data_IF_253999827069
#
_entry.id   IF_253999827069
#
_cell.length_a   1.000
_cell.length_b   1.000
_cell.length_c   1.000
_cell.angle_alpha   90.00
_cell.angle_beta   90.00
_cell.angle_gamma   90.00
#
_symmetry.space_group_name_H-M   'P 1'
#
loop_
_entity.id
_entity.type
_entity.pdbx_description
1 polymer ?
#
# COMPACT_ATOMS: atom_id res chain seq x y z
N UNK A 1 -12.09 18.84 14.65
CA UNK A 1 -12.76 17.45 14.53
C UNK A 1 -13.13 16.83 15.54
N UNK A 2 -14.55 16.63 16.19
CA UNK A 2 -15.24 16.51 16.99
C UNK A 2 -14.89 15.00 17.46
N UNK A 3 -15.20 14.50 18.97
CA UNK A 3 -14.99 13.69 19.84
C UNK A 3 -15.91 12.25 18.74
N UNK A 4 -17.16 12.76 18.16
CA UNK A 4 -18.02 12.30 17.33
C UNK A 4 -17.46 11.45 15.95
N UNK A 5 -16.81 12.15 15.13
CA UNK A 5 -15.95 12.68 13.96
C UNK A 5 -14.43 11.62 14.71
N UNK A 6 -13.99 11.66 15.25
CA UNK A 6 -12.67 11.08 15.58
C UNK A 6 -12.94 9.27 16.01
N UNK A 7 -13.85 9.29 16.45
CA UNK A 7 -14.45 7.66 16.92
C UNK A 7 -14.95 7.30 15.81
N UNK A 8 -15.96 7.78 14.76
CA UNK A 8 -16.10 7.58 13.44
C UNK A 8 -14.91 7.01 12.65
N UNK A 9 -13.66 8.09 12.57
CA UNK A 9 -12.86 7.65 11.67
C UNK A 9 -11.97 6.49 11.96
N UNK A 10 -11.65 6.31 13.78
CA UNK A 10 -11.21 5.00 14.39
C UNK A 10 -11.58 3.70 13.78
N UNK A 11 -13.34 3.90 14.17
CA UNK A 11 -13.91 2.85 13.69
C UNK A 11 -13.51 2.51 12.16
N UNK A 12 -13.62 3.53 11.12
CA UNK A 12 -13.78 3.12 9.89
C UNK A 12 -12.08 2.48 9.46
N UNK A 13 -10.51 2.82 10.17
CA UNK A 13 -9.21 2.70 10.58
C UNK A 13 -9.36 1.44 11.14
N UNK A 14 -10.39 0.78 11.86
CA UNK A 14 -10.38 -0.89 12.57
C UNK A 14 -10.42 -1.56 11.73
N UNK A 15 -11.61 -1.06 10.43
CA UNK A 15 -12.20 -1.80 9.96
C UNK A 15 -11.06 -2.35 8.36
N UNK A 16 -11.03 -1.20 7.94
CA UNK A 16 -10.24 -1.41 6.64
C UNK A 16 -8.98 -1.83 6.93
N UNK A 17 -8.50 -1.82 8.13
CA UNK A 17 -7.11 -2.38 8.15
C UNK A 17 -7.18 -3.98 9.17
N UNK A 18 -8.46 -4.09 9.02
CA UNK A 18 -8.96 -5.30 9.59
C UNK A 18 -7.83 -5.93 11.18
N UNK A 19 -7.82 -4.06 11.42
CA UNK A 19 -7.40 -4.57 13.27
C UNK A 19 -8.65 -4.97 14.25
N UNK A 20 -9.49 -5.18 14.08
CA UNK A 20 -10.70 -5.71 15.00
C UNK A 20 -10.79 -6.42 16.15
N UNK A 21 -9.86 -7.69 15.73
CA UNK A 21 -9.41 -8.75 16.20
C UNK A 21 -8.12 -8.27 17.49
N UNK A 22 -7.45 -7.19 17.30
CA UNK A 22 -6.27 -7.09 18.17
C UNK A 22 -6.85 -5.47 18.53
N UNK A 23 -7.85 -4.65 18.26
CA UNK A 23 -8.06 -3.81 18.81
C UNK A 23 -7.74 -3.70 20.82
N UNK A 24 -7.88 -4.38 21.05
CA UNK A 24 -7.34 -4.32 22.86
C UNK A 24 -6.08 -4.83 23.26
N UNK A 25 -5.62 -5.44 22.33
CA UNK A 25 -4.37 -5.90 22.23
C UNK A 25 -3.05 -5.16 22.72
N UNK A 26 -2.53 -5.18 23.52
CA UNK A 26 -0.88 -4.39 23.76
C UNK A 26 -0.24 -4.61 22.15
N UNK A 27 0.57 -3.43 22.19
CA UNK A 27 1.39 -3.55 20.83
C UNK A 27 2.34 -4.24 20.69
N UNK A 28 2.99 -4.61 21.88
CA UNK A 28 4.23 -5.94 21.82
C UNK A 28 3.33 -7.21 21.75
N UNK A 29 2.31 -7.27 21.98
CA UNK A 29 1.51 -8.86 21.28
C UNK A 29 1.14 -8.73 20.24
N UNK A 30 1.30 -7.81 19.01
CA UNK A 30 1.02 -7.96 18.06
C UNK A 30 2.19 -8.30 16.98
N UNK A 31 1.41 -9.26 15.97
CA UNK A 31 2.65 -10.17 14.87
C UNK A 31 3.31 -8.88 14.59
N UNK A 32 4.18 -9.11 13.42
CA UNK A 32 4.60 -8.30 12.45
C UNK A 32 3.93 -7.48 11.65
N UNK A 33 2.92 -8.37 10.82
CA UNK A 33 1.72 -7.97 10.22
C UNK A 33 1.16 -7.15 10.78
N UNK A 34 0.65 -7.10 11.80
CA UNK A 34 -0.73 -6.70 12.84
C UNK A 34 0.01 -5.55 12.93
N UNK A 35 1.45 -5.22 13.39
CA UNK A 35 1.84 -3.74 14.05
C UNK A 35 2.26 -2.82 12.47
N UNK A 36 2.55 -3.53 11.74
CA UNK A 36 2.49 -2.78 9.96
C UNK A 36 1.37 -2.24 9.67
N UNK A 37 0.19 -3.31 10.08
CA UNK A 37 -1.13 -2.47 9.31
C UNK A 37 -1.50 -1.52 10.63
N UNK A 38 -1.19 -1.26 11.98
CA UNK A 38 -1.98 -0.71 12.83
C UNK A 38 -0.86 0.81 12.50
N UNK A 39 0.35 0.65 12.15
CA UNK A 39 1.94 1.92 12.18
C UNK A 39 0.79 2.70 10.92
N UNK A 40 0.50 1.76 9.67
CA UNK A 40 0.04 2.76 8.61
C UNK A 40 -1.57 3.26 8.92
N UNK A 41 -2.83 2.58 9.34
CA UNK A 41 -3.75 2.96 10.00
C UNK A 41 -3.24 4.26 10.80
N UNK A 42 -2.80 4.29 11.80
CA UNK A 42 -2.57 5.47 12.94
C UNK A 42 -1.78 6.51 11.41
N UNK A 43 -0.72 6.43 10.79
CA UNK A 43 -0.44 7.69 9.84
C UNK A 43 -1.45 7.95 8.98
N UNK A 44 -3.12 7.44 8.35
CA UNK A 44 -3.57 7.57 7.66
C UNK A 44 -4.52 8.27 8.86
N UNK A 45 -4.45 8.37 10.19
CA UNK A 45 -5.56 8.77 10.45
C UNK A 45 -5.66 10.22 11.00
N UNK A 46 -4.25 11.21 9.82
CA UNK A 46 -4.72 12.47 9.55
C UNK A 46 -4.45 13.25 8.78
N UNK A 47 -5.28 12.20 7.90
CA UNK A 47 -5.30 12.30 6.32
C UNK A 47 -4.36 12.89 5.52
N UNK A 48 -3.11 12.46 5.43
CA UNK A 48 -1.70 12.76 4.60
C UNK A 48 -2.08 12.62 3.59
N UNK A 49 -1.41 13.71 1.97
CA UNK A 49 -1.48 13.67 1.20
C UNK A 49 0.31 12.73 0.66
N UNK A 50 1.02 12.51 1.18
CA UNK A 50 2.53 11.62 1.70
C UNK A 50 2.76 10.62 2.64
N UNK A 51 2.58 9.90 2.52
CA UNK A 51 3.35 8.35 3.55
C UNK A 51 4.44 8.12 3.48
N UNK A 52 5.44 8.40 3.98
CA UNK A 52 6.52 7.64 4.26
C UNK A 52 7.01 6.01 4.72
N UNK A 53 7.06 4.97 4.11
CA UNK A 53 7.42 3.78 4.48
C UNK A 53 8.56 3.40 4.44
N UNK A 54 9.57 2.97 6.05
CA UNK A 54 10.88 2.70 6.45
C UNK A 54 10.51 1.34 6.07
N UNK A 55 11.01 0.41 5.54
CA UNK A 55 11.37 -0.92 5.33
C UNK A 55 9.81 -1.74 5.88
N UNK A 56 8.59 -1.59 4.65
CA UNK A 56 7.22 -1.60 5.56
C UNK A 56 7.41 -3.44 5.54
N UNK A 57 8.26 -4.19 4.66
CA UNK A 57 8.08 -5.83 4.55
C UNK A 57 9.41 -6.58 5.25
N UNK A 58 9.92 -5.59 5.87
CA UNK A 58 11.24 -6.22 7.12
C UNK A 58 10.51 -6.86 8.03
N UNK A 59 11.11 -7.97 8.45
CA UNK A 59 10.28 -9.30 9.93
C UNK A 59 9.08 -9.23 9.44
N UNK A 60 8.03 -9.57 8.38
CA UNK A 60 6.89 -9.76 8.12
C UNK A 60 6.97 -11.44 7.36
N UNK A 61 5.75 -12.22 7.65
CA UNK A 61 5.83 -13.23 7.06
C UNK A 61 5.35 -12.55 5.54
N UNK A 62 5.56 -13.79 4.48
CA UNK A 62 5.33 -13.73 3.29
C UNK A 62 3.75 -13.22 3.01
N UNK A 63 2.68 -14.21 3.73
CA UNK A 63 1.33 -13.68 3.70
C UNK A 63 0.87 -12.12 4.05
N UNK A 64 1.67 -11.57 4.93
CA UNK A 64 0.87 -10.35 5.85
C UNK A 64 2.06 -9.34 4.81
N UNK A 65 2.93 -9.87 3.93
CA UNK A 65 3.58 -8.52 2.57
C UNK A 65 2.72 -8.56 1.85
N UNK A 66 1.64 -9.77 1.71
CA UNK A 66 0.50 -10.04 0.09
C UNK A 66 -0.11 -8.43 0.88
N UNK A 67 -0.77 -8.74 1.92
CA UNK A 67 -1.69 -7.83 2.82
C UNK A 67 -0.97 -6.13 2.77
N UNK A 68 0.15 -6.00 3.23
CA UNK A 68 0.58 -5.38 3.29
C UNK A 68 0.71 -4.40 1.72
N UNK A 69 1.49 -5.31 0.72
CA UNK A 69 1.18 -4.64 -0.44
C UNK A 69 -0.15 -4.32 -1.07
N UNK A 70 -1.28 -4.45 -0.68
CA UNK A 70 -2.23 -4.61 -1.13
C UNK A 70 -3.29 -2.88 -0.23
N UNK A 71 -2.73 -2.72 0.93
CA UNK A 71 -2.92 -1.65 1.47
C UNK A 71 -2.07 -0.52 1.06
N UNK A 72 -0.74 -0.59 0.66
CA UNK A 72 -0.31 0.27 -0.26
C UNK A 72 -0.68 1.01 -1.17
N UNK A 73 -1.08 -0.49 -2.16
CA UNK A 73 -1.88 -0.16 -3.42
C UNK A 73 -2.97 0.71 -3.55
N UNK A 74 -3.87 0.58 -2.42
CA UNK A 74 -5.15 0.75 -2.42
C UNK A 74 -4.87 2.75 -1.84
N UNK A 75 -4.07 2.86 -1.27
CA UNK A 75 -3.33 4.71 -0.83
C UNK A 75 -3.55 4.96 -2.67
N UNK A 76 -2.88 4.68 -3.54
CA UNK A 76 -2.72 5.08 -4.71
C UNK A 76 -4.20 6.04 -4.82
N UNK A 77 -4.95 5.09 -4.88
CA UNK A 77 -6.35 5.49 -5.41
C UNK A 77 -7.37 5.96 -4.38
N UNK A 78 -6.60 6.74 -3.09
CA UNK A 78 -6.60 8.02 -2.11
C UNK A 78 -6.49 8.91 -2.27
N UNK A 79 -5.62 9.20 -3.53
CA UNK A 79 -4.55 10.21 -3.88
C UNK A 79 -3.58 10.71 -2.66
N UNK A 80 -3.08 9.62 -1.93
CA UNK A 80 -1.75 9.60 -1.12
C UNK A 80 -0.74 9.30 -1.87
N UNK A 81 0.30 10.04 -2.37
CA UNK A 81 1.20 9.87 -2.19
C UNK A 81 2.55 8.36 -1.76
N UNK A 82 2.85 7.92 -1.70
CA UNK A 82 3.88 6.75 -1.09
C UNK A 82 5.13 6.55 -1.71
N UNK A 83 6.10 6.97 -0.26
CA UNK A 83 7.47 7.04 -0.98
C UNK A 83 8.05 5.17 0.33
N UNK A 84 8.45 4.48 -0.75
CA UNK A 84 8.97 3.59 0.59
C UNK A 84 10.10 3.28 0.15
N UNK A 85 11.04 3.08 1.08
CA UNK A 85 12.61 2.27 1.85
C UNK A 85 12.70 0.41 1.67
N UNK A 86 12.80 -0.14 1.36
CA UNK A 86 13.46 -1.19 1.62
C UNK A 86 14.31 -2.16 0.84
N UNK A 87 14.87 -2.97 1.29
CA UNK A 87 15.74 -4.18 0.88
C UNK A 87 15.34 -4.80 0.06
N UNK A 88 14.03 -5.45 0.24
CA UNK A 88 13.61 -6.62 -0.54
C UNK A 88 12.97 -5.77 -1.47
N UNK A 89 13.84 -5.80 -3.04
CA UNK A 89 13.64 -5.06 -4.29
C UNK A 89 12.04 -6.23 -5.10
N UNK A 90 12.14 -7.07 -4.94
CA UNK A 90 11.61 -7.86 -5.43
C UNK A 90 9.68 -7.57 -4.96
N UNK A 91 9.66 -7.38 -3.63
CA UNK A 91 8.51 -6.96 -3.05
C UNK A 91 7.76 -5.83 -3.19
N UNK A 92 9.06 -4.52 -3.12
CA UNK A 92 9.31 -3.06 -3.63
C UNK A 92 9.38 -2.87 -5.06
N UNK A 93 9.72 -3.74 -5.89
CA UNK A 93 9.21 -3.06 -7.61
C UNK A 93 8.22 -3.66 -7.85
N UNK A 94 7.62 -5.03 -7.13
CA UNK A 94 5.87 -5.10 -7.87
C UNK A 94 5.22 -4.46 -7.50
N UNK A 95 5.24 -3.04 -6.49
CA UNK A 95 4.07 -2.41 -6.07
C UNK A 95 4.21 -0.81 -6.60
N UNK A 96 5.72 -0.16 -6.78
CA UNK A 96 5.78 0.98 -7.09
C UNK A 96 5.94 1.01 -8.73
N UNK A 97 5.74 2.35 -9.24
CA UNK A 97 5.67 3.32 -10.49
C UNK A 97 6.81 3.25 -10.67
N UNK A 98 7.45 4.07 -9.87
CA UNK A 98 9.46 4.24 -10.14
C UNK A 98 9.93 4.14 -8.95
N UNK A 99 11.34 3.39 -9.19
CA UNK A 99 11.78 3.36 -8.25
C UNK A 99 13.44 3.79 -8.49
N UNK A 100 14.24 4.61 -7.36
CA UNK A 100 16.01 4.87 -7.13
C UNK A 100 16.46 3.71 -6.60
N UNK A 101 17.51 3.20 -7.35
CA UNK A 101 18.68 2.34 -6.84
C UNK A 101 19.45 2.86 -6.07
N UNK A 102 19.71 2.89 -4.96
CA UNK A 102 20.88 3.36 -4.40
C UNK A 102 21.85 2.36 -4.14
N UNK A 103 23.20 2.59 -4.71
CA UNK A 103 24.38 1.84 -4.40
C UNK A 103 25.75 2.42 -3.90
N UNK A 104 26.52 2.12 -3.28
CA UNK A 104 27.53 3.01 -2.51
C UNK A 104 27.36 3.95 -2.60
N UNK A 105 26.20 4.86 -2.05
CA UNK A 105 25.76 6.26 -1.37
C UNK A 105 25.22 7.07 -2.81
N UNK A 106 25.42 6.53 -3.86
CA UNK A 106 25.02 6.92 -5.39
C UNK A 106 23.38 6.43 -5.86
N UNK A 107 22.74 6.97 -6.86
CA UNK A 107 22.02 6.38 -7.47
C UNK A 107 22.39 6.02 -8.70
N UNK A 108 22.15 4.40 -8.36
CA UNK A 108 22.47 3.48 -9.70
C UNK A 108 22.17 3.87 -11.11
N UNK A 109 20.52 3.20 -10.93
CA UNK A 109 19.86 3.80 -11.57
C UNK A 109 18.66 4.19 -11.02
N UNK A 110 17.33 4.64 -12.08
CA UNK A 110 15.96 5.02 -11.98
C UNK A 110 15.28 4.80 -13.08
N UNK A 111 14.17 4.69 -12.72
CA UNK A 111 13.11 4.46 -13.64
C UNK A 111 11.71 3.65 -13.33
N UNK A 112 11.36 2.67 -14.39
CA UNK A 112 9.89 1.92 -14.35
C UNK A 112 10.62 0.45 -13.42
N UNK A 113 9.46 -0.24 -12.72
CA UNK A 113 10.36 -1.51 -12.25
C UNK A 113 10.53 -2.45 -13.54
N UNK A 114 9.84 -1.92 -14.76
CA UNK A 114 10.43 -3.11 -16.01
C UNK A 114 11.17 -2.46 -16.28
N UNK A 115 11.34 -1.15 -16.70
CA UNK A 115 12.92 -0.68 -17.10
C UNK A 115 14.08 -1.68 -16.23
N UNK A 116 13.76 -1.23 -14.82
CA UNK A 116 15.19 -1.07 -14.07
C UNK A 116 15.39 -2.99 -13.93
N UNK A 117 14.14 -3.60 -13.85
CA UNK A 117 14.63 -5.29 -14.48
C UNK A 117 15.16 -5.59 -15.59
N UNK A 118 15.06 -5.15 -16.44
CA UNK A 118 15.86 -5.35 -18.00
C UNK A 118 17.12 -4.61 -17.94
N UNK A 119 17.66 -3.62 -17.23
CA UNK A 119 19.05 -3.46 -17.39
C UNK A 119 20.28 -4.09 -16.68
N UNK A 120 20.97 -4.17 -17.80
CA UNK A 120 22.13 -5.31 -17.57
C UNK A 120 23.21 -4.67 -16.26
N UNK A 121 23.55 -3.67 -15.96
CA UNK A 121 24.28 -3.05 -14.56
C UNK A 121 23.30 -3.27 -13.56
N UNK A 122 21.82 -2.55 -13.68
CA UNK A 122 21.42 -3.44 -12.42
C UNK A 122 20.96 -4.67 -11.59
N UNK A 123 21.07 -5.45 -13.07
CA UNK A 123 21.04 -7.10 -12.93
C UNK A 123 22.17 -7.46 -12.57
N UNK A 124 23.43 -7.03 -12.90
CA UNK A 124 24.86 -7.37 -12.61
C UNK A 124 25.00 -7.20 -11.13
N UNK A 125 24.75 -5.59 -10.92
CA UNK A 125 25.26 -5.00 -9.66
C UNK A 125 24.59 -5.33 -8.26
N UNK A 126 22.96 -5.41 -8.47
CA UNK A 126 21.99 -5.24 -7.74
C UNK A 126 21.09 -6.26 -7.60
N UNK A 127 20.41 -6.99 -8.62
CA UNK A 127 19.48 -7.89 -8.58
C UNK A 127 19.64 -9.03 -8.66
N UNK A 128 20.62 -9.30 -10.01
CA UNK A 128 21.18 -11.11 -9.54
C UNK A 128 21.03 -11.08 -10.97
N UNK A 129 21.48 -12.61 -11.51
CA UNK A 129 21.45 -12.63 -13.22
C UNK A 129 19.58 -13.71 -13.20
N UNK A 130 19.13 -14.74 -11.91
CA UNK A 130 18.12 -14.73 -11.76
C UNK A 130 16.99 -14.12 -11.43
N UNK A 131 16.83 -12.75 -11.02
CA UNK A 131 15.56 -12.00 -10.85
C UNK A 131 14.68 -11.87 -11.89
N UNK A 132 13.49 -11.97 -11.27
CA UNK A 132 12.41 -12.19 -12.44
C UNK A 132 11.67 -11.16 -11.54
N UNK A 133 10.79 -9.80 -12.23
CA UNK A 133 9.80 -8.89 -11.87
C UNK A 133 8.33 -10.04 -12.00
N UNK A 134 8.12 -10.19 -10.76
CA UNK A 134 6.46 -10.59 -10.76
C UNK A 134 5.72 -9.01 -10.74
N UNK A 135 4.49 -9.48 -10.88
CA UNK A 135 3.17 -8.16 -11.00
C UNK A 135 2.77 -9.26 -9.71
N UNK A 136 2.33 -7.57 -8.60
CA UNK A 136 2.27 -8.07 -7.44
C UNK A 136 0.48 -8.44 -8.13
N UNK A 137 -0.44 -8.99 -7.49
CA UNK A 137 -1.60 -9.73 -7.15
C UNK A 137 -2.14 -8.49 -6.27
N UNK A 138 -1.58 -8.51 -5.29
CA UNK A 138 -1.91 -7.54 -4.42
C UNK A 138 -2.20 -5.90 -5.17
N UNK A 139 -1.67 -5.57 -6.25
CA UNK A 139 -2.02 -4.39 -7.05
C UNK A 139 -3.61 -4.57 -7.85
N UNK A 140 -2.98 -5.85 -8.75
CA UNK A 140 -4.34 -6.20 -9.58
C UNK A 140 -5.64 -6.15 -8.59
N UNK A 141 -5.61 -7.20 -7.09
CA UNK A 141 -7.23 -6.84 -6.99
C UNK A 141 -7.28 -5.47 -6.38
N UNK A 142 -6.44 -4.71 -5.80
CA UNK A 142 -6.89 -3.19 -5.77
C UNK A 142 -7.30 -2.38 -6.68
N UNK A 143 -6.92 -2.64 -7.71
CA UNK A 143 -7.58 -1.86 -8.84
C UNK A 143 -8.73 -2.74 -9.00
N UNK A 144 -8.98 -4.28 -9.15
CA UNK A 144 -10.32 -4.33 -9.11
C UNK A 144 -11.34 -3.75 -8.42
N UNK A 145 -11.00 -4.21 -6.81
CA UNK A 145 -12.03 -3.10 -6.03
C UNK A 145 -12.56 -1.92 -5.87
N UNK A 146 -11.27 -1.03 -6.58
CA UNK A 146 -11.48 0.55 -6.93
C UNK A 146 -12.24 0.75 -8.09
N UNK A 147 -12.03 -0.42 -8.92
CA UNK A 147 -13.09 -0.30 -9.96
C UNK A 147 -14.55 -0.40 -9.58
N UNK A 148 -14.75 -1.59 -9.03
CA UNK A 148 -16.41 -1.97 -8.66
C UNK A 148 -16.39 -0.93 -7.66
N UNK A 149 -15.92 0.15 -6.94
CA UNK A 149 -16.44 0.61 -5.94
C UNK A 149 -16.98 2.20 -7.39
N UNK A 150 -16.07 2.67 -8.04
CA UNK A 150 -16.86 3.22 -8.74
C UNK A 150 -17.87 3.39 -8.98
N UNK A 151 -18.34 1.80 -9.78
CA UNK A 151 -19.53 1.48 -10.24
C UNK A 151 -20.72 1.77 -9.84
N UNK A 152 -20.40 1.29 -8.09
CA UNK A 152 -21.51 1.05 -7.26
C UNK A 152 -21.83 2.37 -6.89
N UNK A 153 -20.58 3.72 -7.12
CA UNK A 153 -21.01 5.21 -7.01
C UNK A 153 -21.78 5.70 -7.99
N UNK A 154 -21.12 5.42 -9.12
CA UNK A 154 -22.32 5.75 -10.11
C UNK A 154 -23.54 5.18 -10.69
N UNK A 155 -23.84 4.26 -9.63
CA UNK A 155 -25.45 3.18 -10.19
C UNK A 155 -26.00 4.28 -8.52
N UNK A 156 -25.29 4.40 -7.28
CA UNK A 156 -26.31 5.04 -6.56
C UNK A 156 -26.34 6.34 -6.94
N UNK A 157 -25.33 7.30 -7.64
CA UNK A 157 -25.88 8.97 -7.82
C UNK A 157 -27.04 8.76 -8.98
N UNK A 158 -26.53 7.91 -9.80
CA UNK A 158 -28.13 7.83 -11.04
C UNK A 158 -29.60 7.39 -10.49
N UNK A 159 -29.47 6.56 -9.39
CA UNK A 159 -30.70 6.58 -8.86
C UNK A 159 -30.84 7.25 -8.14
N UNK A 160 -30.41 8.14 -7.01
CA UNK A 160 -31.02 9.50 -6.58
C UNK A 160 -31.23 10.33 -8.00
N UNK A 161 -30.90 10.48 -8.54
CA UNK A 161 -31.04 11.53 -9.45
C UNK A 161 -32.54 11.24 -10.19
N UNK A 162 -32.97 10.11 -10.37
CA UNK A 162 -34.25 9.53 -10.76
C UNK A 162 -35.47 10.14 -9.69
N UNK A 163 -35.28 9.54 -8.51
CA UNK A 163 -36.33 9.50 -7.35
C UNK A 163 -36.00 11.35 -7.02
N UNK A 164 -35.05 12.06 -7.54
CA UNK A 164 -35.67 13.38 -7.31
C UNK A 164 -36.75 14.33 -8.17
N UNK A 165 -36.99 13.73 -9.32
CA UNK A 165 -37.31 14.17 -10.41
C UNK A 165 -39.12 13.52 -10.18
N UNK A 166 -39.26 12.50 -9.53
CA UNK A 166 -40.47 11.63 -9.58
C UNK A 166 -41.49 12.80 -8.74
#
# INVERSE_FOLDING_TARGET
MSKAERQERLEDLINEFNLSKVRKSLGIQLSGGERRRCEIARALAIDPKFILLDEPFAGVDPIAVEDIQFIIAKLKYKDIGVIITDHNVGETLAITDRAYLLYEGTILQQGTPEALAADEDVRTKYLGSGFVLKKSVSVERAKAEHAALEVARAAKSASAADSAEG
#
